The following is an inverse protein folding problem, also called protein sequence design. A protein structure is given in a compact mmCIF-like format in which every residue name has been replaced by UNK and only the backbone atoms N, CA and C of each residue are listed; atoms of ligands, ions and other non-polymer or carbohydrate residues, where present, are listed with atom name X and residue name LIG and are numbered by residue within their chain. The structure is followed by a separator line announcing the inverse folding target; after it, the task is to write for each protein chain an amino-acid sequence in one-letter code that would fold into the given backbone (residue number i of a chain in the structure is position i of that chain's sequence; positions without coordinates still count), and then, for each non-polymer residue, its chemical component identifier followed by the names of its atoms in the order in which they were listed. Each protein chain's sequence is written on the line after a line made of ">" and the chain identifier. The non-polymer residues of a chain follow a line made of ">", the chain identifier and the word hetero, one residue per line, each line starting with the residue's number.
data_IF_789942891611
#
_entry.id   IF_789942891611
#
_cell.length_a   1.000
_cell.length_b   1.000
_cell.length_c   1.000
_cell.angle_alpha   90.00
_cell.angle_beta   90.00
_cell.angle_gamma   90.00
#
_symmetry.space_group_name_H-M   'P 1'
#
loop_
_entity.id
_entity.type
_entity.pdbx_description
1 polymer ?
#
# COMPACT_ATOMS: atom_id res chain seq x y z
N UNK A 1 -11.96 17.43 15.77
CA UNK A 1 -10.66 16.60 15.95
C UNK A 1 -10.52 15.48 14.47
N UNK A 2 -9.64 15.91 13.98
CA UNK A 2 -9.31 15.13 12.75
C UNK A 2 -8.88 13.47 12.83
N UNK A 3 -8.62 12.46 11.89
CA UNK A 3 -8.27 11.25 12.39
C UNK A 3 -7.02 11.28 12.48
N UNK A 4 -6.26 12.05 11.94
CA UNK A 4 -4.76 12.50 11.85
C UNK A 4 -4.19 12.76 13.40
N UNK A 5 -5.39 13.36 14.37
CA UNK A 5 -4.53 13.20 15.64
C UNK A 5 -4.19 11.89 16.51
N UNK A 6 -3.53 11.46 15.54
CA UNK A 6 -3.15 10.60 16.12
C UNK A 6 -1.87 10.37 17.19
N UNK A 7 -2.08 10.15 18.73
CA UNK A 7 -0.90 10.44 19.36
C UNK A 7 -0.20 8.31 19.94
N UNK A 8 0.95 8.30 19.42
CA UNK A 8 1.70 7.87 19.94
C UNK A 8 1.10 6.78 21.13
N UNK A 9 1.09 5.98 21.45
CA UNK A 9 0.30 5.21 23.17
C UNK A 9 1.20 5.39 23.58
N UNK A 10 3.13 5.33 23.16
CA UNK A 10 4.30 5.38 24.28
C UNK A 10 5.02 6.15 23.56
N UNK A 11 5.05 7.36 24.27
CA UNK A 11 6.11 8.19 23.73
C UNK A 11 7.40 7.83 24.29
N UNK A 12 8.10 7.04 23.48
CA UNK A 12 9.67 6.68 23.03
C UNK A 12 10.13 7.75 22.40
N UNK A 13 10.78 8.78 22.79
CA UNK A 13 11.43 10.22 22.92
C UNK A 13 13.00 9.62 21.90
N UNK A 14 12.14 8.61 20.81
CA UNK A 14 13.20 7.85 19.71
C UNK A 14 13.29 9.19 18.67
N UNK A 15 14.43 9.31 18.39
CA UNK A 15 14.56 10.45 17.09
C UNK A 15 14.27 9.57 15.62
N UNK A 16 14.62 8.26 16.06
CA UNK A 16 13.99 7.72 14.44
C UNK A 16 12.45 7.82 14.52
N UNK A 17 11.87 7.83 15.32
CA UNK A 17 10.25 7.35 15.20
C UNK A 17 9.77 9.27 14.88
N UNK A 18 10.48 10.32 15.82
CA UNK A 18 10.36 11.63 15.18
C UNK A 18 10.52 11.75 13.93
N UNK A 19 11.69 11.26 13.51
CA UNK A 19 11.79 11.41 12.14
C UNK A 19 10.85 10.73 10.81
N UNK A 20 10.29 9.56 11.19
CA UNK A 20 9.66 8.67 10.27
C UNK A 20 7.65 9.77 10.30
N UNK A 21 7.70 10.21 11.46
CA UNK A 21 6.30 11.05 12.05
C UNK A 21 6.25 11.87 11.16
N UNK A 22 7.59 13.12 11.58
CA UNK A 22 7.80 14.07 10.32
C UNK A 22 7.68 13.75 8.68
N UNK A 23 8.41 12.64 8.46
CA UNK A 23 8.12 12.15 7.01
C UNK A 23 6.81 12.08 6.45
N UNK A 24 5.68 11.46 7.89
CA UNK A 24 4.83 10.98 6.96
C UNK A 24 3.85 11.89 6.87
N UNK A 25 3.84 12.74 8.10
CA UNK A 25 3.30 14.24 7.76
C UNK A 25 3.30 15.09 6.45
N UNK A 26 4.38 15.22 6.22
CA UNK A 26 4.93 15.33 4.52
C UNK A 26 4.22 14.87 3.91
N UNK A 27 4.18 13.21 3.42
CA UNK A 27 3.38 12.69 2.54
C UNK A 27 2.13 12.76 2.67
N UNK A 28 1.58 13.03 3.69
CA UNK A 28 0.15 13.02 3.50
C UNK A 28 -0.24 14.49 2.82
N UNK A 29 0.54 15.66 3.53
CA UNK A 29 0.65 17.13 2.36
C UNK A 29 0.87 16.79 1.45
N UNK A 30 1.80 16.07 0.77
CA UNK A 30 2.37 15.86 -0.32
C UNK A 30 1.79 15.06 -1.63
N UNK A 31 0.96 14.35 -1.18
CA UNK A 31 0.75 12.84 -1.68
C UNK A 31 -0.85 12.36 -1.71
N UNK A 32 -1.40 12.99 -0.52
CA UNK A 32 -2.42 12.51 0.05
C UNK A 32 -3.95 13.62 0.42
N UNK A 33 -5.02 12.91 -0.15
CA UNK A 33 -6.12 13.84 0.39
C UNK A 33 -6.61 13.68 1.40
N UNK A 34 -7.75 14.66 2.05
CA UNK A 34 -7.93 14.81 3.33
C UNK A 34 -8.79 13.28 4.09
N UNK A 35 -8.94 12.49 2.93
CA UNK A 35 -9.14 10.97 3.45
C UNK A 35 -7.97 9.81 3.76
N UNK A 36 -6.84 10.47 3.26
CA UNK A 36 -5.56 9.96 3.06
C UNK A 36 -5.45 9.16 2.35
N UNK A 37 -5.95 9.40 1.12
CA UNK A 37 -5.79 8.32 0.04
C UNK A 37 -5.52 9.21 -1.58
N UNK A 38 -4.59 8.02 -2.21
CA UNK A 38 -4.38 8.97 -3.60
C UNK A 38 -4.46 7.83 -4.50
N UNK A 39 -5.50 8.51 -5.68
CA UNK A 39 -5.91 7.79 -6.92
C UNK A 39 -5.47 7.82 -8.06
N UNK A 40 -4.87 7.30 -8.70
CA UNK A 40 -4.65 7.75 -10.25
C UNK A 40 -5.46 6.52 -11.23
N UNK A 41 -5.25 6.87 -12.48
CA UNK A 41 -5.55 6.10 -13.70
C UNK A 41 -4.33 5.77 -14.38
N UNK A 42 -4.24 4.22 -14.32
CA UNK A 42 -2.44 3.74 -14.84
C UNK A 42 -3.08 2.44 -15.68
N UNK A 43 -3.03 2.95 -16.90
CA UNK A 43 -3.01 1.73 -18.12
C UNK A 43 -4.52 1.16 -17.84
N UNK A 44 -5.26 1.79 -17.64
CA UNK A 44 -6.31 1.36 -17.62
C UNK A 44 -7.31 0.65 -16.46
N UNK A 45 -6.44 0.85 -15.36
CA UNK A 45 -7.05 0.40 -13.69
C UNK A 45 -7.07 1.73 -12.44
N UNK A 46 -7.95 1.78 -12.23
CA UNK A 46 -7.43 2.71 -11.36
C UNK A 46 -6.77 2.01 -10.27
N UNK A 47 -6.06 2.69 -9.09
CA UNK A 47 -5.15 2.14 -8.19
C UNK A 47 -5.07 3.16 -7.62
N UNK A 48 -5.14 3.35 -5.98
CA UNK A 48 -4.82 3.71 -4.45
C UNK A 48 -4.03 3.49 -3.84
N UNK A 49 -3.74 4.24 -3.41
CA UNK A 49 -2.70 4.28 -2.00
C UNK A 49 -3.38 4.94 -0.55
N UNK A 50 -3.25 4.03 0.21
CA UNK A 50 -4.45 4.81 1.51
C UNK A 50 -3.34 4.66 2.34
N UNK A 51 -3.72 5.22 3.18
CA UNK A 51 -2.62 5.57 4.66
C UNK A 51 -3.44 4.82 5.73
N UNK A 52 -3.14 3.70 6.69
CA UNK A 52 -4.20 2.89 7.18
C UNK A 52 -4.16 3.87 8.75
N UNK A 53 -5.22 4.00 9.26
CA UNK A 53 -5.46 5.45 10.30
C UNK A 53 -5.75 4.80 11.58
N UNK A 54 -5.21 3.76 11.97
CA UNK A 54 -4.87 3.37 13.36
C UNK A 54 -2.93 2.82 13.19
N UNK A 55 -2.73 2.35 12.47
CA UNK A 55 -1.32 1.72 12.66
C UNK A 55 -0.33 2.60 12.03
N UNK A 56 -0.68 3.25 10.83
CA UNK A 56 0.12 4.44 9.74
C UNK A 56 0.81 4.10 9.04
N UNK A 57 0.65 2.66 8.53
CA UNK A 57 1.46 1.99 7.80
C UNK A 57 0.22 2.34 6.19
N UNK A 58 1.15 2.36 5.08
CA UNK A 58 0.18 2.45 3.84
C UNK A 58 0.01 1.15 3.26
N UNK A 59 -1.35 1.02 2.45
CA UNK A 59 -2.04 -0.15 2.08
C UNK A 59 -2.11 0.37 0.23
N UNK A 60 -1.78 -0.64 -0.39
CA UNK A 60 -2.01 -0.39 -2.23
C UNK A 60 -3.07 -1.34 -2.52
N UNK A 61 -4.14 -0.61 -3.37
CA UNK A 61 -5.37 -1.23 -3.74
C UNK A 61 -5.62 -1.29 -5.68
N UNK A 62 -6.33 -1.92 -6.40
CA UNK A 62 -6.07 -1.89 -7.77
C UNK A 62 -7.55 -2.24 -8.32
N UNK A 63 -8.54 -1.13 -8.70
CA UNK A 63 -9.68 -1.76 -8.72
C UNK A 63 -9.60 -2.11 -10.19
N UNK A 64 -10.57 -3.71 -10.06
CA UNK A 64 -10.68 -4.61 -11.41
C UNK A 64 -11.68 -4.21 -12.19
N UNK A 65 -12.30 -2.87 -11.98
CA UNK A 65 -14.02 -2.97 -12.16
C UNK A 65 -14.44 -4.65 -12.40
N UNK A 66 -15.15 -4.98 -13.58
CA UNK A 66 -15.98 -5.79 -13.81
C UNK A 66 -15.17 -7.14 -14.32
N UNK A 67 -13.67 -6.41 -14.40
CA UNK A 67 -12.96 -7.65 -14.60
C UNK A 67 -12.67 -9.10 -14.01
N UNK A 68 -12.85 -10.51 -14.22
CA UNK A 68 -12.58 -11.47 -12.96
C UNK A 68 -10.90 -11.94 -13.85
N UNK A 69 -10.38 -11.86 -12.58
CA UNK A 69 -8.67 -12.47 -13.07
C UNK A 69 -8.84 -14.12 -12.86
N UNK A 70 -8.22 -14.84 -13.71
CA UNK A 70 -7.89 -16.30 -13.35
C UNK A 70 -7.27 -16.46 -12.30
N UNK A 71 -6.99 -18.05 -12.01
CA UNK A 71 -6.01 -18.57 -10.86
C UNK A 71 -4.53 -17.86 -11.31
N UNK A 72 -4.03 -18.38 -12.40
CA UNK A 72 -2.79 -17.35 -12.96
C UNK A 72 -2.30 -16.26 -12.63
N UNK A 73 -3.32 -15.54 -13.04
CA UNK A 73 -3.13 -13.87 -12.72
C UNK A 73 -3.50 -13.89 -11.68
N UNK A 74 -4.40 -13.87 -10.59
CA UNK A 74 -3.96 -13.99 -9.29
C UNK A 74 -2.80 -14.38 -8.55
N UNK A 75 -2.03 -15.57 -8.94
CA UNK A 75 -0.38 -16.02 -8.54
C UNK A 75 -0.10 -14.65 -8.93
N UNK A 76 0.02 -14.73 -10.19
CA UNK A 76 1.04 -13.42 -10.64
C UNK A 76 0.96 -12.45 -9.94
N UNK A 77 0.22 -11.83 -9.48
CA UNK A 77 -0.38 -10.44 -8.56
C UNK A 77 -0.13 -10.66 -7.05
N UNK A 78 0.09 -11.95 -6.92
CA UNK A 78 0.46 -12.15 -5.28
C UNK A 78 1.83 -12.44 -5.22
N UNK A 79 2.35 -12.21 -6.05
CA UNK A 79 3.82 -12.77 -6.18
C UNK A 79 4.42 -11.46 -6.24
N UNK A 80 3.80 -10.49 -6.76
CA UNK A 80 4.53 -8.89 -6.70
C UNK A 80 4.28 -8.15 -5.95
N UNK A 81 2.70 -8.60 -5.37
CA UNK A 81 2.88 -7.64 -4.07
C UNK A 81 3.29 -7.51 -3.40
N UNK A 82 3.50 -6.80 -2.36
CA UNK A 82 4.49 -6.45 -1.22
C UNK A 82 3.84 -7.53 -0.05
N UNK A 83 4.28 -8.50 0.53
CA UNK A 83 3.48 -9.58 1.57
C UNK A 83 3.03 -10.30 0.67
N UNK A 84 2.31 -10.50 -0.71
CA UNK A 84 1.38 -10.83 -0.87
C UNK A 84 -0.15 -10.00 -0.97
N UNK A 85 -1.41 -10.76 -1.55
CA UNK A 85 -2.31 -10.15 -1.50
C UNK A 85 -3.04 -10.51 -0.58
N UNK A 86 -3.62 -9.14 0.52
CA UNK A 86 -4.04 -9.21 2.11
C UNK A 86 -5.83 -8.78 1.56
N UNK A 87 -6.09 -8.46 0.50
CA UNK A 87 -7.20 -7.81 0.15
C UNK A 87 -7.98 -8.34 -1.54
N UNK A 88 -9.08 -9.29 -1.26
CA UNK A 88 -9.65 -9.18 -2.73
C UNK A 88 -11.03 -9.28 -2.24
N UNK A 89 -12.08 -7.89 -2.37
CA UNK A 89 -13.18 -8.21 -2.65
C UNK A 89 -13.81 -7.66 -3.51
N UNK A 90 -15.13 -7.32 -3.90
CA UNK A 90 -16.10 -6.95 -4.96
C UNK A 90 -14.61 -5.99 -6.28
N UNK A 91 -14.34 -7.27 -6.61
CA UNK A 91 -12.91 -6.96 -7.45
C UNK A 91 -12.18 -5.94 -7.43
N UNK A 92 -11.91 -5.41 -6.40
CA UNK A 92 -10.56 -4.86 -5.61
C UNK A 92 -9.60 -5.60 -4.87
N UNK A 93 -8.42 -5.45 -5.63
CA UNK A 93 -7.84 -6.47 -4.93
C UNK A 93 -6.35 -5.59 -4.63
N UNK A 94 -5.58 -6.12 -3.59
CA UNK A 94 -4.92 -5.23 -2.69
C UNK A 94 -3.99 -5.89 -1.75
N UNK A 95 -2.94 -4.90 -1.03
CA UNK A 95 -1.91 -5.72 -0.37
C UNK A 95 -1.64 -3.92 0.82
N UNK A 96 -0.92 -4.43 1.66
CA UNK A 96 -0.87 -3.82 3.14
C UNK A 96 0.53 -3.51 3.48
N UNK A 97 1.19 -2.62 3.97
CA UNK A 97 2.94 -2.24 4.32
C UNK A 97 2.65 -2.29 6.01
N UNK A 98 1.42 -3.50 6.39
CA UNK A 98 1.85 -3.62 7.91
C UNK A 98 2.13 -5.39 8.35
N UNK A 99 3.43 -5.90 7.99
CA UNK A 99 4.05 -7.30 7.95
C UNK A 99 5.04 -6.92 8.98
N UNK A 100 5.59 -7.97 9.61
CA UNK A 100 6.55 -7.51 10.65
C UNK A 100 7.54 -7.29 10.27
N UNK A 101 8.25 -7.15 9.09
CA UNK A 101 9.34 -6.53 8.30
C UNK A 101 9.07 -5.51 8.07
N UNK A 102 7.68 -4.55 8.42
CA UNK A 102 6.92 -3.04 7.72
C UNK A 102 7.06 -2.50 9.19
N UNK A 103 7.43 -1.16 9.17
CA UNK A 103 7.48 -0.37 10.08
C UNK A 103 5.71 0.44 9.94
N UNK A 104 4.99 0.30 11.24
CA UNK A 104 3.78 0.93 10.98
C UNK A 104 4.28 1.98 12.46
N UNK A 105 4.05 2.87 11.62
CA UNK A 105 4.60 4.39 12.02
C UNK A 105 3.65 4.70 13.30
N UNK A 106 2.24 4.53 13.53
CA UNK A 106 1.70 4.83 14.65
C UNK A 106 1.95 3.83 16.30
N UNK A 107 2.29 2.37 15.60
CA UNK A 107 2.85 1.41 16.73
C UNK A 107 3.85 1.58 16.87
N UNK A 108 3.79 1.40 18.83
CA UNK A 108 4.91 1.48 19.68
C UNK A 108 5.57 0.09 19.50
N UNK A 109 5.34 -0.94 19.16
CA UNK A 109 6.06 -2.17 18.89
C UNK A 109 7.26 -2.17 18.28
N UNK A 110 7.37 -1.02 17.08
CA UNK A 110 8.12 -0.90 16.00
C UNK A 110 9.58 -0.31 16.72
N UNK A 111 9.51 0.14 17.77
CA UNK A 111 10.51 0.75 18.21
C UNK A 111 11.30 -0.35 19.11
N UNK A 112 10.53 -1.22 19.18
CA UNK A 112 10.82 -2.45 20.48
C UNK A 112 11.25 -3.38 19.93
N UNK A 113 10.95 -4.15 18.66
CA UNK A 113 11.17 -5.53 18.17
C UNK A 113 11.08 -5.41 16.97
N UNK A 114 11.26 -4.16 15.92
CA UNK A 114 11.43 -4.50 14.24
C UNK A 114 12.51 -3.48 13.96
N UNK A 115 13.19 -4.24 13.62
CA UNK A 115 14.50 -3.58 12.06
C UNK A 115 13.86 -3.17 11.01
N UNK A 116 12.81 -3.51 10.84
CA UNK A 116 12.30 -2.84 9.32
C UNK A 116 11.92 -2.13 8.89
N UNK A 117 11.72 -1.98 7.51
CA UNK A 117 11.31 -0.40 6.82
C UNK A 117 10.04 -0.11 6.94
N UNK A 118 9.90 1.70 6.96
CA UNK A 118 8.98 2.06 6.42
C UNK A 118 8.82 2.06 4.58
N UNK A 119 7.18 1.83 4.50
CA UNK A 119 7.09 1.58 3.26
C UNK A 119 6.90 3.12 2.59
N UNK A 120 7.38 3.58 2.29
CA UNK A 120 6.55 5.18 1.59
C UNK A 120 5.71 5.11 -0.21
N UNK A 121 4.96 6.20 0.10
CA UNK A 121 4.24 6.55 -0.84
C UNK A 121 5.07 5.97 -2.34
N UNK A 122 5.93 6.41 -2.71
CA UNK A 122 6.44 5.88 -3.93
C UNK A 122 6.61 4.37 -4.29
N UNK A 123 7.05 3.53 -3.07
CA UNK A 123 7.11 2.28 -2.91
C UNK A 123 6.26 1.36 -3.20
N UNK A 124 5.02 1.96 -1.92
CA UNK A 124 3.34 1.18 -2.64
C UNK A 124 3.09 1.49 -4.14
N UNK A 125 3.03 2.85 -4.64
CA UNK A 125 2.94 3.30 -6.03
C UNK A 125 3.57 2.71 -7.09
N UNK A 126 5.01 2.24 -6.69
CA UNK A 126 5.78 1.63 -7.85
C UNK A 126 5.27 0.08 -8.11
N UNK A 127 4.84 -0.60 -6.50
CA UNK A 127 4.33 -1.96 -6.11
C UNK A 127 3.13 -2.20 -7.38
N UNK A 128 2.02 -1.07 -7.28
CA UNK A 128 0.69 -1.49 -8.03
C UNK A 128 0.96 -1.33 -9.43
N UNK A 129 1.71 -0.42 -9.79
CA UNK A 129 1.91 -0.41 -11.02
C UNK A 129 2.73 -1.73 -11.46
N UNK A 130 3.85 -2.12 -11.24
CA UNK A 130 4.39 -3.37 -11.63
C UNK A 130 3.36 -4.35 -11.56
N UNK A 131 2.36 -4.55 -10.65
CA UNK A 131 1.59 -5.38 -10.76
C UNK A 131 0.22 -5.18 -11.74
N UNK A 132 -0.18 -4.05 -11.89
CA UNK A 132 -0.76 -3.59 -13.18
C UNK A 132 -0.07 -3.71 -14.76
N UNK A 133 1.23 -3.85 -15.05
CA UNK A 133 2.01 -3.82 -15.91
C UNK A 133 2.05 -5.94 -16.04
N UNK A 134 2.49 -6.11 -14.76
CA UNK A 134 2.32 -7.42 -15.22
C UNK A 134 0.56 -7.78 -15.91
N UNK A 135 -0.40 -7.68 -15.46
CA UNK A 135 -2.24 -7.89 -15.57
C UNK A 135 -2.00 -7.40 -16.93
N UNK A 136 -1.55 -5.93 -17.57
CA UNK A 136 -1.65 -5.80 -18.75
C UNK A 136 -0.77 -6.79 -19.79
N UNK A 137 0.51 -6.80 -19.44
CA UNK A 137 0.95 -8.18 -20.61
C UNK A 137 0.46 -9.66 -20.44
N UNK A 138 -0.09 -9.79 -19.43
CA UNK A 138 -0.93 -11.64 -19.10
C UNK A 138 -2.01 -11.11 -20.49
N UNK A 139 -2.33 -10.46 -20.11
CA UNK A 139 -3.69 -9.73 -21.00
C UNK A 139 -3.05 -10.65 -22.84
N UNK A 140 -1.48 -9.45 -23.06
CA UNK A 140 -1.63 -9.27 -24.25
C UNK A 140 -1.36 -10.66 -24.63
N UNK A 141 -0.30 -11.35 -23.79
CA UNK A 141 0.26 -12.44 -24.02
C UNK A 141 -0.84 -13.32 -24.66
N UNK A 142 -2.14 -13.21 -23.54
CA UNK A 142 -3.35 -14.31 -24.12
C UNK A 142 -3.55 -13.72 -25.75
N UNK A 143 -3.95 -13.03 -25.87
CA UNK A 143 -4.83 -12.35 -26.84
C UNK A 143 -3.49 -12.62 -28.52
N UNK A 144 -2.19 -13.13 -28.06
CA UNK A 144 -1.22 -12.84 -28.97
C UNK A 144 -1.15 -14.59 -29.26
N UNK A 145 -1.78 -15.29 -28.18
CA UNK A 145 -1.14 -16.75 -28.36
C UNK A 145 -3.38 -17.41 -29.17
N UNK A 146 -4.04 -16.69 -29.15
CA UNK A 146 -5.10 -17.00 -29.47
C UNK A 146 -5.44 -16.75 -30.97
#
# INVERSE_FOLDING_TARGET
>A
KTMYDFRPIVVLDDARTREIIEFIKNENLTYLDDNLCYTEEYRGYSIAVMRHVDLGHLCGYIDLAEENINEKQYNLLDRLAHGGITHYINNEIGFDCGHCYDIMPYSCFNNLFCSGKYRDFNYVLNNLKEMVDALVESKGGQLQCG
#
